data_IF_962304983033
#
_entry.id   IF_962304983033
#
_cell.length_a   1.000
_cell.length_b   1.000
_cell.length_c   1.000
_cell.angle_alpha   90.00
_cell.angle_beta   90.00
_cell.angle_gamma   90.00
#
_symmetry.space_group_name_H-M   'P 1'
#
loop_
_entity.id
_entity.type
_entity.pdbx_description
1 polymer ?
#
# COMPACT_ATOMS: atom_id res chain seq x y z
N UNK A 1 17.33 -7.96 13.94
CA UNK A 1 16.24 -8.13 12.67
C UNK A 1 14.66 -8.10 13.14
N UNK A 2 14.32 -8.04 14.52
CA UNK A 2 13.04 -7.75 14.74
C UNK A 2 12.28 -7.01 14.45
N UNK A 3 13.25 -5.74 14.37
CA UNK A 3 12.45 -4.07 13.75
C UNK A 3 11.17 -4.65 12.94
N UNK A 4 11.57 -5.79 11.79
CA UNK A 4 10.64 -5.74 10.75
C UNK A 4 9.41 -5.82 10.88
N UNK A 5 8.51 -6.44 11.71
CA UNK A 5 7.19 -6.59 11.95
C UNK A 5 6.46 -5.12 11.93
N UNK A 6 7.10 -3.92 12.86
CA UNK A 6 6.36 -2.72 12.75
C UNK A 6 6.84 -1.81 12.00
N UNK A 7 8.33 -1.89 11.68
CA UNK A 7 8.96 -0.97 10.35
C UNK A 7 7.99 -1.27 8.53
N UNK A 8 7.79 -2.83 8.80
CA UNK A 8 7.28 -3.42 7.74
C UNK A 8 5.75 -2.78 7.27
N UNK A 9 5.27 -1.69 8.16
CA UNK A 9 3.92 -1.02 7.44
C UNK A 9 4.65 0.48 7.36
N UNK A 10 5.43 0.77 7.02
CA UNK A 10 5.80 2.59 6.88
C UNK A 10 6.33 2.78 5.44
N UNK A 11 6.93 2.02 4.84
CA UNK A 11 7.11 2.68 2.75
C UNK A 11 6.55 2.63 2.28
N UNK A 12 5.53 1.59 2.31
CA UNK A 12 4.56 1.13 1.12
C UNK A 12 3.36 1.67 1.01
N UNK A 13 2.50 2.30 2.03
CA UNK A 13 1.41 1.95 2.02
C UNK A 13 1.03 3.28 1.04
N UNK A 14 1.65 4.27 0.58
CA UNK A 14 1.66 5.15 -0.04
C UNK A 14 0.96 4.48 -2.17
N UNK A 15 1.06 3.11 -2.55
CA UNK A 15 0.92 2.39 -3.33
C UNK A 15 0.51 1.14 -3.24
N UNK A 16 -0.36 1.11 -1.87
CA UNK A 16 -1.37 0.03 -1.97
C UNK A 16 -2.34 0.55 -0.59
N UNK A 17 -2.68 1.96 -0.37
CA UNK A 17 -3.95 2.40 -0.24
C UNK A 17 -4.57 1.98 -1.63
N UNK A 18 -6.22 1.00 -1.10
CA UNK A 18 -7.11 0.29 -1.88
C UNK A 18 -8.07 1.61 -1.77
N UNK A 19 -8.04 2.42 -3.13
CA UNK A 19 -8.30 3.48 -3.86
C UNK A 19 -10.28 3.15 -2.92
N UNK A 20 -10.61 4.00 -2.19
CA UNK A 20 -11.86 4.19 -1.67
C UNK A 20 -12.88 5.03 -2.73
N UNK A 21 -12.36 5.90 -3.45
CA UNK A 21 -13.35 6.36 -4.12
C UNK A 21 -14.12 5.66 -5.66
N UNK A 22 -13.50 4.40 -5.98
CA UNK A 22 -14.88 3.83 -6.70
C UNK A 22 -14.65 1.98 -5.64
N UNK A 23 -15.01 1.92 -4.41
CA UNK A 23 -15.20 0.81 -4.03
C UNK A 23 -16.40 0.71 -4.94
N UNK A 24 -16.65 -0.79 -4.98
CA UNK A 24 -17.57 -1.04 -5.45
C UNK A 24 -18.58 -1.50 -4.29
N UNK A 25 -19.71 -1.61 -4.58
CA UNK A 25 -20.83 -1.39 -3.36
C UNK A 25 -20.84 -2.52 -2.25
N UNK A 26 -20.21 -3.39 -2.55
CA UNK A 26 -19.45 -4.17 -1.42
C UNK A 26 -18.53 -4.35 -0.85
N UNK A 27 -17.35 -3.06 -1.34
CA UNK A 27 -16.12 -2.61 -0.76
C UNK A 27 -16.87 -1.95 0.54
N UNK A 28 -17.94 -0.62 0.45
CA UNK A 28 -18.23 0.71 0.69
C UNK A 28 -19.02 -0.29 1.49
N UNK A 29 -20.09 -1.56 1.62
CA UNK A 29 -20.19 -1.95 2.68
C UNK A 29 -19.42 -2.55 4.28
N UNK A 30 -18.42 -2.98 3.62
CA UNK A 30 -17.32 -3.45 4.66
C UNK A 30 -16.68 -2.55 5.38
N UNK A 31 -16.32 -1.20 4.47
CA UNK A 31 -15.48 -0.16 5.10
C UNK A 31 -16.36 0.54 6.31
N UNK A 32 -17.26 0.50 5.97
CA UNK A 32 -18.66 1.00 6.64
C UNK A 32 -18.75 0.74 8.27
N UNK A 33 -18.35 -0.83 8.37
CA UNK A 33 -18.32 -2.05 9.13
C UNK A 33 -17.13 -2.10 9.93
N UNK A 34 -15.72 -1.75 9.53
CA UNK A 34 -14.64 -1.64 9.61
C UNK A 34 -14.45 -0.42 10.77
N UNK A 35 -14.95 1.14 10.04
CA UNK A 35 -15.23 2.00 10.29
C UNK A 35 -15.96 1.61 11.93
N UNK A 36 -16.95 1.60 11.64
CA UNK A 36 -18.03 1.14 13.10
C UNK A 36 -17.29 0.74 14.47
N UNK A 37 -16.32 -0.65 13.74
CA UNK A 37 -15.57 -1.54 14.75
C UNK A 37 -14.56 -0.69 15.34
N UNK A 38 -13.74 -0.06 14.40
CA UNK A 38 -12.23 1.00 15.37
C UNK A 38 -12.87 1.24 15.46
N UNK A 39 -13.89 2.30 15.52
CA UNK A 39 -14.73 3.29 16.72
C UNK A 39 -15.02 2.92 17.83
N UNK A 40 -15.79 1.87 17.68
CA UNK A 40 -16.10 1.43 19.22
C UNK A 40 -14.89 0.64 19.89
N UNK A 41 -14.01 -0.04 19.55
CA UNK A 41 -13.05 -0.42 19.55
C UNK A 41 -11.54 0.17 19.81
N UNK A 42 -11.73 1.48 19.92
CA UNK A 42 -10.50 2.80 19.74
C UNK A 42 -9.68 2.34 21.74
N UNK A 43 -10.81 2.38 22.50
CA UNK A 43 -9.77 2.25 23.22
C UNK A 43 -8.90 1.27 23.98
N UNK A 44 -9.47 0.06 23.80
CA UNK A 44 -9.14 -1.05 23.73
C UNK A 44 -7.95 -1.30 22.73
N UNK A 45 -7.77 -0.61 21.40
CA UNK A 45 -6.83 -0.83 20.90
C UNK A 45 -5.76 0.48 21.39
N UNK A 46 -5.94 1.71 22.34
CA UNK A 46 -4.82 2.34 22.31
C UNK A 46 -4.51 1.56 23.61
N UNK A 47 -4.96 0.49 24.79
CA UNK A 47 -4.41 -0.18 25.59
C UNK A 47 -3.60 -1.41 25.19
N UNK A 48 -3.88 -1.38 24.10
CA UNK A 48 -3.30 -2.98 23.39
C UNK A 48 -2.27 -2.27 22.58
N UNK A 49 -1.83 -0.66 22.18
CA UNK A 49 -0.90 -0.66 21.68
C UNK A 49 0.51 -0.17 22.80
N UNK A 50 -0.47 0.61 23.56
CA UNK A 50 0.50 0.75 25.24
C UNK A 50 1.16 -0.58 25.93
N UNK A 51 0.55 -1.38 25.81
CA UNK A 51 1.08 -2.85 26.43
C UNK A 51 1.91 -3.39 25.78
N UNK A 52 2.10 -3.13 23.99
CA UNK A 52 2.83 -4.08 23.64
C UNK A 52 4.03 -2.99 23.38
N UNK A 53 4.43 -1.68 23.56
CA UNK A 53 5.04 -0.54 23.56
C UNK A 53 6.48 -0.39 24.69
N UNK A 54 4.76 -0.87 25.85
CA UNK A 54 5.55 -1.26 27.09
C UNK A 54 6.57 -2.36 27.20
N UNK A 55 6.63 -3.36 26.62
CA UNK A 55 7.51 -4.07 25.80
C UNK A 55 8.72 -4.42 25.45
N UNK A 56 10.23 -4.66 25.84
CA UNK A 56 11.15 -4.76 25.10
C UNK A 56 11.02 -4.99 24.19
N UNK A 57 11.85 -4.51 22.35
CA UNK A 57 12.10 -4.73 21.61
C UNK A 57 12.27 -6.67 21.16
N UNK A 58 12.70 -7.21 22.10
CA UNK A 58 13.18 -8.87 22.33
C UNK A 58 12.22 -9.37 22.66
N UNK A 59 11.01 -8.81 23.42
CA UNK A 59 10.05 -9.61 23.33
C UNK A 59 9.02 -10.09 23.15
N UNK A 60 9.23 -10.82 21.87
CA UNK A 60 8.48 -10.59 20.38
C UNK A 60 7.27 -11.75 21.17
N UNK A 61 7.45 -12.78 21.51
CA UNK A 61 6.83 -13.68 22.08
C UNK A 61 5.78 -13.48 23.23
N UNK A 62 6.15 -12.54 24.04
CA UNK A 62 5.54 -11.46 24.95
C UNK A 62 4.57 -10.38 24.27
N UNK A 63 4.65 -9.83 22.96
CA UNK A 63 3.79 -8.93 22.42
C UNK A 63 2.97 -9.95 21.46
N UNK A 64 3.38 -10.96 21.32
CA UNK A 64 2.23 -12.15 20.72
C UNK A 64 0.94 -12.82 21.68
N UNK A 65 1.58 -12.95 22.50
CA UNK A 65 1.04 -13.50 23.33
C UNK A 65 -0.33 -12.37 24.07
N UNK A 66 0.83 -11.24 24.54
CA UNK A 66 -0.40 -9.53 25.02
C UNK A 66 -1.41 -9.23 23.85
N UNK A 67 -1.47 -8.99 22.58
CA UNK A 67 -2.30 -9.27 21.31
C UNK A 67 -3.47 -10.40 21.38
N UNK A 68 -3.07 -11.54 21.55
CA UNK A 68 -3.84 -12.49 21.38
C UNK A 68 -4.67 -12.99 22.56
N UNK A 69 -4.61 -12.18 23.97
CA UNK A 69 -5.18 -12.34 24.95
C UNK A 69 -5.93 -10.78 25.03
N UNK A 70 -5.60 -10.21 24.80
CA UNK A 70 -6.18 -8.67 24.62
C UNK A 70 -8.01 -8.69 24.04
N UNK A 71 -8.82 -8.18 24.98
CA UNK A 71 -10.00 -7.62 24.48
C UNK A 71 -10.22 -7.08 22.95
N UNK A 72 -9.52 -6.20 22.38
CA UNK A 72 -9.33 -5.46 21.29
C UNK A 72 -9.01 -7.13 20.47
N UNK A 73 -8.19 -7.93 20.29
CA UNK A 73 -8.09 -9.12 19.80
C UNK A 73 -9.15 -10.18 19.57
N UNK A 74 -10.04 -10.41 20.22
CA UNK A 74 -10.80 -11.27 20.40
C UNK A 74 -12.26 -10.56 20.07
N UNK A 75 -12.31 -9.29 20.01
CA UNK A 75 -13.17 -9.07 19.46
C UNK A 75 -12.93 -8.49 17.79
N UNK A 76 -11.68 -8.62 17.20
CA UNK A 76 -11.17 -7.81 16.00
C UNK A 76 -11.62 -9.67 15.08
N UNK A 77 -11.13 -10.65 16.14
CA UNK A 77 -11.12 -12.40 15.20
C UNK A 77 -12.75 -12.58 15.28
N UNK A 78 -13.66 -11.92 16.06
CA UNK A 78 -15.22 -12.29 15.83
C UNK A 78 -15.87 -11.41 14.88
N UNK A 79 -15.00 -10.48 15.02
CA UNK A 79 -15.93 -8.96 13.50
C UNK A 79 -15.48 -9.43 12.26
N UNK A 80 -14.34 -10.25 12.10
CA UNK A 80 -13.82 -10.99 10.83
C UNK A 80 -14.72 -12.07 10.22
N UNK A 81 -14.74 -13.02 11.24
CA UNK A 81 -15.35 -14.19 11.54
C UNK A 81 -17.00 -14.17 10.42
N UNK A 82 -17.68 -13.16 11.27
CA UNK A 82 -18.84 -12.08 10.94
C UNK A 82 -19.32 -11.37 9.86
N UNK A 83 -18.11 -11.12 9.53
CA UNK A 83 -18.24 -10.61 7.90
C UNK A 83 -17.56 -10.86 6.84
N UNK A 84 -16.59 -12.36 7.16
CA UNK A 84 -15.96 -12.86 6.64
C UNK A 84 -16.53 -13.58 4.98
N UNK A 85 -17.92 -13.75 5.17
CA UNK A 85 -18.74 -13.40 3.35
C UNK A 85 -18.78 -12.26 2.47
N UNK A 86 -18.90 -11.35 2.95
CA UNK A 86 -18.49 -9.82 2.46
C UNK A 86 -17.69 -9.75 1.85
N UNK A 87 -16.32 -9.89 2.90
CA UNK A 87 -14.67 -9.81 2.45
C UNK A 87 -14.66 -10.99 1.49
N UNK A 88 -15.00 -11.93 1.44
CA UNK A 88 -14.60 -13.13 0.15
C UNK A 88 -15.24 -12.00 -1.17
N UNK A 89 -16.59 -11.71 -0.97
CA UNK A 89 -17.22 -11.15 -2.18
C UNK A 89 -16.69 -9.84 -2.68
N UNK A 90 -15.93 -9.56 -1.69
CA UNK A 90 -15.25 -8.09 -2.18
C UNK A 90 -14.12 -8.33 -3.20
N UNK A 91 -13.21 -9.09 -1.97
CA UNK A 91 -11.68 -9.61 -2.22
C UNK A 91 -11.95 -10.10 -3.90
N UNK A 92 -12.51 -11.63 -4.09
CA UNK A 92 -13.05 -12.58 -5.04
C UNK A 92 -12.67 -11.44 -6.47
N UNK A 93 -13.83 -10.35 -6.86
CA UNK A 93 -13.94 -9.60 -7.73
C UNK A 93 -12.35 -9.20 -7.95
N UNK A 94 -11.71 -8.48 -7.49
CA UNK A 94 -10.59 -7.78 -7.25
C UNK A 94 -9.43 -9.02 -7.80
N UNK A 95 -9.57 -10.50 -7.24
CA UNK A 95 -8.82 -10.97 -7.21
C UNK A 95 -8.53 -11.37 -8.85
N UNK A 96 -9.62 -11.94 -9.17
CA UNK A 96 -10.52 -12.48 -10.58
C UNK A 96 -9.90 -11.40 -11.58
N UNK A 97 -9.37 -9.82 -11.39
CA UNK A 97 -8.78 -9.18 -12.49
C UNK A 97 -7.47 -9.75 -13.46
N UNK A 98 -6.66 -10.56 -12.28
CA UNK A 98 -5.69 -11.61 -12.32
C UNK A 98 -5.26 -12.33 -13.21
N UNK A 99 -4.49 -12.02 -14.12
CA UNK A 99 -4.04 -13.62 -14.84
C UNK A 99 -3.87 -14.84 -14.41
N UNK A 100 -4.01 -15.82 -14.38
CA UNK A 100 -3.15 -16.90 -14.07
C UNK A 100 -1.80 -16.83 -13.98
N UNK A 101 -0.79 -18.02 -13.47
CA UNK A 101 0.81 -17.60 -13.59
C UNK A 101 0.98 -18.57 -14.83
N UNK A 102 2.08 -17.65 -15.59
CA UNK A 102 2.42 -18.88 -16.84
C UNK A 102 2.99 -20.18 -16.54
N UNK A 103 2.77 -20.62 -17.49
CA UNK A 103 3.42 -22.22 -16.69
C UNK A 103 4.75 -22.15 -16.66
N UNK A 104 5.73 -21.47 -16.95
CA UNK A 104 7.39 -21.14 -16.62
C UNK A 104 7.54 -20.94 -15.09
N UNK A 105 6.53 -19.85 -14.76
CA UNK A 105 6.54 -19.06 -13.67
C UNK A 105 6.31 -20.74 -12.09
N UNK A 106 5.85 -21.42 -13.13
CA UNK A 106 5.40 -22.55 -12.07
C UNK A 106 6.68 -23.51 -12.03
N UNK A 107 7.26 -23.70 -12.91
CA UNK A 107 8.50 -24.57 -12.96
C UNK A 107 10.00 -24.07 -12.35
N UNK A 108 9.71 -23.17 -11.67
CA UNK A 108 10.85 -22.35 -11.07
C UNK A 108 11.04 -22.86 -9.54
N UNK A 109 12.28 -23.17 -9.08
CA UNK A 109 12.77 -23.03 -7.97
C UNK A 109 12.21 -22.10 -6.73
N UNK A 110 11.18 -22.40 -5.60
CA UNK A 110 10.92 -22.02 -4.66
C UNK A 110 11.14 -22.59 -3.39
N UNK A 111 11.43 -21.58 -2.98
CA UNK A 111 12.02 -21.49 -1.65
C UNK A 111 11.50 -21.15 -0.46
N UNK A 112 10.92 -22.23 0.98
CA UNK A 112 10.22 -21.40 1.65
C UNK A 112 11.25 -20.08 2.92
N UNK A 113 11.05 -18.70 2.83
CA UNK A 113 11.55 -17.95 3.62
C UNK A 113 12.15 -18.46 5.36
N UNK A 114 12.80 -18.33 5.64
CA UNK A 114 13.87 -18.84 7.26
C UNK A 114 12.97 -17.92 8.29
N UNK A 115 11.95 -17.28 8.17
CA UNK A 115 11.15 -16.40 8.92
C UNK A 115 9.38 -16.47 7.88
N UNK A 116 8.10 -16.23 8.88
CA UNK A 116 8.85 -17.17 10.31
C UNK A 116 8.71 -18.67 10.34
N UNK A 117 8.98 -18.98 11.73
CA UNK A 117 9.30 -20.15 12.02
C UNK A 117 8.32 -20.89 11.56
N UNK A 118 8.17 -21.93 11.30
CA UNK A 118 7.28 -22.91 10.81
C UNK A 118 6.09 -23.07 12.66
N UNK A 119 7.03 -23.06 13.32
CA UNK A 119 5.81 -23.34 14.59
C UNK A 119 4.95 -21.75 14.73
N UNK A 120 5.62 -20.61 14.23
CA UNK A 120 4.98 -18.88 14.46
C UNK A 120 4.23 -18.63 13.02
N UNK A 121 4.09 -19.73 12.40
CA UNK A 121 3.87 -19.29 10.95
C UNK A 121 1.94 -18.23 10.77
N UNK A 122 1.38 -19.39 11.59
CA UNK A 122 -0.32 -19.22 11.96
C UNK A 122 -0.07 -18.12 12.82
N UNK A 123 0.54 -18.54 13.74
CA UNK A 123 0.31 -16.95 14.78
C UNK A 123 0.67 -15.15 14.72
N UNK A 124 1.99 -15.32 14.04
CA UNK A 124 2.58 -14.28 13.50
C UNK A 124 1.73 -13.46 12.00
N UNK A 125 1.13 -14.65 11.41
CA UNK A 125 0.87 -13.80 10.38
C UNK A 125 -0.57 -13.79 10.62
N UNK A 126 -1.66 -14.09 11.38
CA UNK A 126 -2.67 -13.83 11.80
C UNK A 126 -3.00 -11.97 12.04
N UNK A 127 -1.74 -11.87 13.05
CA UNK A 127 -1.69 -10.68 13.65
C UNK A 127 -1.50 -9.50 12.10
N UNK A 128 -0.89 -9.98 11.54
CA UNK A 128 -0.81 -8.94 10.01
C UNK A 128 -2.10 -8.75 9.20
N UNK A 129 -3.19 -9.78 9.63
CA UNK A 129 -4.54 -9.61 9.05
C UNK A 129 -5.19 -8.45 9.02
N UNK A 130 -4.67 -7.45 9.85
CA UNK A 130 -5.17 -6.21 10.83
C UNK A 130 -4.92 -5.52 9.60
N UNK A 131 -3.51 -5.33 9.06
CA UNK A 131 -3.29 -4.51 8.14
C UNK A 131 -4.03 -4.55 6.55
N UNK A 132 -4.76 -5.76 6.73
CA UNK A 132 -5.48 -5.77 5.27
C UNK A 132 -6.97 -5.70 5.28
N UNK A 133 -7.48 -5.12 6.42
CA UNK A 133 -9.00 -4.62 6.96
C UNK A 133 -9.09 -4.07 5.85
N UNK A 134 -8.66 -2.71 5.46
CA UNK A 134 -8.96 -2.32 4.26
C UNK A 134 -8.51 -2.65 3.13
N UNK A 135 -7.46 -3.79 2.95
CA UNK A 135 -6.99 -3.75 1.46
C UNK A 135 -8.12 -4.93 0.68
N UNK A 136 -8.26 -4.95 -0.39
CA UNK A 136 -9.17 -5.83 -1.15
C UNK A 136 -8.30 -6.73 -2.11
N UNK A 137 -7.54 -5.08 -3.49
CA UNK A 137 -6.99 -5.77 -4.20
C UNK A 137 -5.32 -6.51 -3.72
N UNK A 138 -5.00 -7.60 -4.74
CA UNK A 138 -4.40 -8.55 -4.43
C UNK A 138 -2.67 -7.77 -4.32
N UNK A 139 -2.29 -6.59 -4.93
CA UNK A 139 -0.79 -6.01 -4.65
C UNK A 139 -0.70 -5.19 -3.59
N UNK A 140 -1.77 -5.05 -2.84
CA UNK A 140 -1.39 -3.96 -1.00
C UNK A 140 -0.52 -5.50 -0.65
N UNK A 141 -1.34 -6.83 -0.47
CA UNK A 141 -0.91 -8.12 -0.35
C UNK A 141 0.40 -8.91 -0.24
N UNK A 142 0.50 -8.37 -2.19
CA UNK A 142 1.89 -8.67 -2.56
C UNK A 142 2.85 -8.24 -2.18
N UNK A 143 2.56 -6.80 -2.40
CA UNK A 143 4.18 -5.99 -1.42
C UNK A 143 4.41 -6.18 -0.39
N UNK A 144 3.53 -6.71 0.61
CA UNK A 144 3.70 -6.72 2.18
C UNK A 144 4.18 -8.13 2.12
N UNK A 145 3.91 -9.45 0.95
CA UNK A 145 4.44 -10.81 1.10
C UNK A 145 6.31 -10.44 0.31
N UNK A 146 6.45 -9.39 -0.91
CA UNK A 146 7.49 -9.05 -0.81
C UNK A 146 8.23 -8.72 0.39
N UNK A 147 7.80 -7.58 1.13
CA UNK A 147 8.78 -7.52 1.82
C UNK A 147 8.87 -8.13 3.08
N UNK A 148 7.94 -9.28 3.57
CA UNK A 148 8.50 -10.44 4.50
C UNK A 148 9.37 -10.80 4.08
N UNK A 149 9.41 -11.69 2.48
CA UNK A 149 10.33 -12.49 1.77
C UNK A 149 12.20 -11.86 1.21
N UNK A 150 11.95 -10.17 1.54
CA UNK A 150 13.01 -9.90 1.10
C UNK A 150 14.45 -10.03 2.53
N UNK A 151 13.95 -9.65 3.46
CA UNK A 151 15.11 -9.88 4.17
C UNK A 151 15.96 -11.60 4.32
N UNK A 152 14.74 -12.56 4.03
CA UNK A 152 14.67 -13.53 4.49
C UNK A 152 16.04 -14.09 3.30
N UNK A 153 15.35 -13.57 1.91
CA UNK A 153 16.59 -13.68 0.85
C UNK A 153 17.59 -13.04 1.21
N UNK A 154 17.94 -12.04 1.49
CA UNK A 154 19.09 -10.71 1.99
C UNK A 154 19.81 -11.99 2.79
N UNK A 155 19.73 -12.55 3.54
CA UNK A 155 20.28 -12.82 4.61
C UNK A 155 20.48 -14.53 4.61
N UNK A 156 19.68 -15.19 3.66
CA UNK A 156 20.14 -16.99 3.39
C UNK A 156 21.30 -17.09 1.93
N UNK A 157 21.22 -15.89 1.18
CA UNK A 157 21.94 -15.40 -0.02
C UNK A 157 23.54 -14.39 0.30
N UNK A 158 23.70 -14.36 1.75
CA UNK A 158 24.39 -13.29 1.88
C UNK A 158 24.83 -12.14 1.03
N UNK A 159 23.61 -11.78 0.61
CA UNK A 159 23.27 -10.06 -0.44
C UNK A 159 23.90 -8.94 0.37
N UNK A 160 24.70 -8.17 -0.61
CA UNK A 160 25.49 -6.95 0.43
C UNK A 160 24.27 -5.75 -0.02
N UNK A 161 24.57 -4.70 0.53
CA UNK A 161 24.14 -3.54 0.79
C UNK A 161 23.51 -3.10 -1.46
N UNK A 162 24.29 -3.12 -1.28
CA UNK A 162 24.38 -3.16 -3.09
C UNK A 162 23.23 -3.99 -3.83
N UNK A 163 23.07 -5.04 -3.76
CA UNK A 163 22.05 -6.29 -4.00
C UNK A 163 20.85 -6.38 -3.39
N UNK A 164 20.75 -5.12 -2.46
CA UNK A 164 19.51 -5.11 -1.62
C UNK A 164 19.33 -3.81 -2.07
N UNK A 165 20.20 -2.44 -2.46
CA UNK A 165 19.11 -1.32 -3.18
C UNK A 165 19.21 -1.61 -4.87
N UNK A 166 19.84 -2.60 -5.46
CA UNK A 166 19.52 -2.99 -6.32
C UNK A 166 17.72 -3.82 -6.80
N UNK A 167 17.78 -4.51 -5.32
CA UNK A 167 16.38 -5.35 -5.38
C UNK A 167 15.55 -4.31 -5.10
N UNK A 168 15.17 -3.50 -4.46
CA UNK A 168 14.23 -2.14 -4.09
C UNK A 168 13.92 -1.40 -5.20
N UNK A 169 15.27 -0.73 -5.98
CA UNK A 169 15.26 0.06 -6.80
C UNK A 169 14.45 -0.69 -8.12
N UNK A 170 15.12 -1.96 -8.54
CA UNK A 170 14.26 -2.01 -9.74
C UNK A 170 12.62 -2.01 -9.46
N UNK A 171 12.06 -2.85 -8.13
CA UNK A 171 10.75 -2.73 -7.92
C UNK A 171 10.10 -1.28 -7.91
N UNK A 172 11.46 -0.41 -7.33
CA UNK A 172 10.39 0.42 -7.68
C UNK A 172 10.39 1.76 -8.68
N UNK A 173 11.52 1.46 -9.80
CA UNK A 173 11.07 2.10 -11.67
C UNK A 173 10.43 1.49 -12.37
N UNK A 174 10.75 0.20 -12.62
CA UNK A 174 9.68 -1.24 -13.08
C UNK A 174 8.46 -1.87 -12.75
N UNK A 175 8.15 -1.49 -11.38
CA UNK A 175 6.88 -2.24 -10.91
C UNK A 175 6.89 -3.70 -10.71
N UNK A 176 5.82 -4.10 -10.60
CA UNK A 176 5.65 -5.76 -10.69
C UNK A 176 4.28 -6.54 -10.96
N UNK A 177 5.19 -7.19 -11.66
CA UNK A 177 3.36 -8.64 -11.72
C UNK A 177 2.42 -9.15 -11.10
N UNK A 178 1.31 -9.34 -10.68
CA UNK A 178 0.70 -9.97 -10.07
C UNK A 178 0.03 -10.90 -10.47
N UNK A 179 0.10 -12.41 -10.23
CA UNK A 179 -0.76 -13.34 -10.81
C UNK A 179 -1.64 -14.06 -10.02
N UNK A 180 -2.94 -14.34 -9.86
CA UNK A 180 -3.80 -15.06 -9.44
C UNK A 180 -4.45 -16.02 -9.68
N UNK A 181 -4.17 -17.26 -8.66
CA UNK A 181 -5.14 -18.87 -8.99
C UNK A 181 -6.34 -19.00 -7.93
N UNK A 182 -7.36 -19.25 -8.10
CA UNK A 182 -8.09 -19.90 -7.13
C UNK A 182 -7.79 -21.50 -6.67
N UNK A 183 -7.79 -21.56 -5.40
CA UNK A 183 -7.57 -22.65 -4.63
C UNK A 183 -8.94 -23.05 -4.42
N UNK A 184 -9.62 -23.09 -3.67
CA UNK A 184 -10.94 -22.86 -2.82
C UNK A 184 -11.78 -21.37 -2.68
N UNK A 185 -12.77 -21.54 -2.73
CA UNK A 185 -13.62 -20.55 -2.31
C UNK A 185 -13.13 -19.75 -1.49
N UNK A 186 -12.58 -20.02 -0.51
CA UNK A 186 -11.80 -19.24 0.78
C UNK A 186 -10.77 -18.87 0.60
N UNK A 187 -9.21 -19.57 -0.20
CA UNK A 187 -8.21 -19.24 -0.54
C UNK A 187 -7.64 -19.23 -1.72
N UNK A 188 -7.10 -17.82 -2.19
CA UNK A 188 -6.12 -17.91 -3.72
C UNK A 188 -4.73 -17.66 -3.56
N UNK A 189 -4.24 -18.53 -4.25
CA UNK A 189 -2.86 -19.09 -4.37
C UNK A 189 -2.21 -17.31 -5.38
N UNK A 190 -1.14 -16.36 -4.68
CA UNK A 190 -0.63 -15.32 -5.78
C UNK A 190 0.90 -15.35 -6.03
N UNK A 191 1.38 -14.76 -6.76
CA UNK A 191 2.60 -14.53 -7.45
C UNK A 191 2.60 -13.30 -7.73
N UNK A 192 4.07 -12.67 -7.41
CA UNK A 192 4.20 -11.61 -7.57
C UNK A 192 5.91 -11.55 -8.07
N UNK A 193 5.72 -10.79 -8.91
CA UNK A 193 7.15 -10.81 -9.52
C UNK A 193 7.79 -9.66 -10.10
N UNK A 194 8.98 -9.25 -9.99
CA UNK A 194 9.40 -7.82 -10.47
C UNK A 194 10.91 -8.70 -11.53
N UNK A 195 11.79 -7.74 -11.95
CA UNK A 195 12.86 -8.51 -13.11
C UNK A 195 13.84 -9.29 -12.09
N UNK A 196 13.70 -9.24 -10.88
CA UNK A 196 15.01 -10.15 -10.72
C UNK A 196 14.59 -11.16 -9.94
N UNK A 197 13.10 -11.29 -9.43
CA UNK A 197 12.89 -12.05 -8.34
C UNK A 197 11.45 -12.19 -8.05
N UNK A 198 10.55 -13.54 -8.00
CA UNK A 198 9.07 -13.46 -7.24
C UNK A 198 9.24 -14.21 -6.14
N UNK A 199 8.06 -14.06 -5.46
CA UNK A 199 7.20 -14.15 -4.20
C UNK A 199 5.75 -14.82 -4.69
N UNK A 200 5.58 -16.12 -3.94
CA UNK A 200 4.26 -17.04 -4.04
C UNK A 200 3.86 -16.72 -2.66
N UNK A 201 2.17 -16.92 -2.52
CA UNK A 201 1.65 -17.24 -1.12
C UNK A 201 0.73 -17.29 -1.41
N UNK A 202 -0.18 -18.21 -0.17
CA UNK A 202 -1.77 -18.20 -0.15
C UNK A 202 -1.95 -16.81 0.45
N UNK A 203 -3.57 -16.77 0.34
CA UNK A 203 -4.18 -15.58 0.71
C UNK A 203 -5.53 -15.96 1.03
N UNK A 204 -5.49 -16.14 2.32
CA UNK A 204 -7.07 -16.56 3.07
C UNK A 204 -8.20 -15.31 2.78
N UNK A 205 -8.95 -14.98 1.65
CA UNK A 205 -9.99 -14.11 1.27
C UNK A 205 -10.86 -13.78 2.90
N UNK A 206 -11.07 -14.97 3.54
CA UNK A 206 -11.95 -14.46 4.65
C UNK A 206 -11.85 -13.62 5.47
N UNK A 207 -10.10 -14.47 5.75
CA UNK A 207 -9.39 -13.67 6.89
C UNK A 207 -8.79 -12.92 7.18
N UNK A 208 -8.30 -12.52 5.76
CA UNK A 208 -6.74 -11.80 5.55
C UNK A 208 -5.97 -12.24 5.69
N UNK A 209 -5.70 -13.63 5.70
CA UNK A 209 -4.12 -14.57 6.34
C UNK A 209 -3.75 -14.66 5.06
N UNK A 210 -1.87 -14.24 5.07
CA UNK A 210 -0.94 -15.10 4.65
C UNK A 210 -0.67 -16.26 5.05
N UNK A 211 -0.32 -16.93 3.82
CA UNK A 211 0.53 -18.22 4.48
C UNK A 211 1.15 -18.89 3.36
N UNK A 212 2.19 -19.53 3.59
CA UNK A 212 2.39 -20.71 2.79
C UNK A 212 3.82 -19.29 1.59
N UNK A 213 4.25 -18.74 2.57
CA UNK A 213 5.21 -17.62 1.73
C UNK A 213 6.31 -18.71 1.26
N UNK A 214 6.47 -17.91 -0.20
CA UNK A 214 7.92 -19.26 -0.81
C UNK A 214 8.49 -18.05 -2.07
N UNK A 215 9.61 -17.97 -2.10
CA UNK A 215 10.65 -16.94 -2.83
C UNK A 215 11.38 -17.83 -4.00
N UNK A 216 11.31 -17.51 -5.12
CA UNK A 216 12.48 -17.57 -5.77
C UNK A 216 14.14 -17.49 -5.50
N UNK A 217 15.19 -17.81 -6.43
CA UNK A 217 16.62 -17.39 -6.23
C UNK A 217 16.75 -16.00 -7.00
N UNK A 218 17.00 -14.61 -6.73
CA UNK A 218 17.17 -13.98 -7.41
C UNK A 218 18.52 -14.27 -8.65
N UNK A 219 18.80 -14.64 -9.61
CA UNK A 219 19.42 -14.52 -10.62
C UNK A 219 19.33 -15.72 -11.40
N UNK A 220 18.16 -16.74 -10.95
CA UNK A 220 17.99 -17.72 -11.85
C UNK A 220 17.57 -17.88 -13.26
N UNK A 221 18.54 -18.57 -14.03
CA UNK A 221 19.05 -18.21 -15.20
C UNK A 221 17.32 -18.29 -16.12
N UNK A 222 16.64 -19.33 -15.29
CA UNK A 222 15.02 -19.90 -16.13
C UNK A 222 13.90 -18.67 -15.88
N UNK A 223 14.13 -17.64 -14.53
CA UNK A 223 13.22 -16.37 -14.26
C UNK A 223 13.88 -15.73 -15.61
N UNK A 224 14.99 -15.34 -15.77
CA UNK A 224 15.80 -14.18 -16.53
C UNK A 224 14.98 -14.81 -18.00
N UNK A 225 15.07 -15.99 -18.43
CA UNK A 225 14.52 -16.04 -19.75
C UNK A 225 12.80 -16.34 -19.65
N UNK A 226 12.32 -16.19 -18.83
CA UNK A 226 10.41 -15.87 -19.04
C UNK A 226 9.97 -14.99 -19.62
N UNK A 227 9.30 -15.52 -20.33
CA UNK A 227 8.05 -14.40 -20.98
C UNK A 227 7.32 -14.07 -20.25
N UNK A 228 6.97 -12.54 -19.59
CA UNK A 228 6.17 -12.00 -18.99
C UNK A 228 4.76 -11.53 -19.42
N UNK A 229 3.59 -12.32 -19.41
CA UNK A 229 2.54 -11.74 -20.24
C UNK A 229 1.75 -10.53 -19.14
N UNK A 230 1.28 -9.81 -19.61
CA UNK A 230 0.12 -8.65 -18.34
C UNK A 230 -0.31 -9.42 -17.54
N UNK A 231 -0.26 -9.13 -15.78
CA UNK A 231 -0.91 -9.28 -15.33
C UNK A 231 -1.81 -9.27 -14.45
N UNK A 232 -2.48 -8.07 -15.27
CA UNK A 232 -3.89 -7.28 -15.30
C UNK A 232 -4.92 -7.58 -16.39
N UNK A 233 -5.64 -8.54 -16.49
CA UNK A 233 -6.65 -9.08 -17.75
C UNK A 233 -7.85 -8.70 -18.15
N UNK A 234 -8.42 -8.68 -16.88
CA UNK A 234 -9.78 -8.01 -16.70
C UNK A 234 -10.21 -6.86 -15.38
N UNK A 235 -9.66 -5.09 -16.19
CA UNK A 235 -9.66 -4.57 -15.03
C UNK A 235 -11.23 -4.08 -14.65
N UNK A 236 -11.58 -3.95 -13.57
CA UNK A 236 -13.58 -3.42 -13.26
C UNK A 236 -13.27 -2.27 -13.25
N UNK A 237 -12.43 -1.38 -13.61
CA UNK A 237 -12.86 0.13 -14.01
C UNK A 237 -11.70 1.07 -14.86
N UNK A 238 -11.98 2.04 -14.60
CA UNK A 238 -11.26 2.79 -15.59
C UNK A 238 -9.76 3.05 -14.77
N UNK A 239 -9.62 3.39 -13.31
CA UNK A 239 -8.53 3.62 -12.55
C UNK A 239 -7.54 2.14 -12.89
N UNK A 240 -8.65 1.18 -12.67
CA UNK A 240 -7.75 -0.29 -13.02
C UNK A 240 -7.26 -0.51 -14.08
N UNK A 241 -7.54 0.16 -15.04
CA UNK A 241 -7.40 -0.29 -16.78
C UNK A 241 -5.73 1.01 -16.43
N UNK A 242 -6.46 2.11 -16.22
CA UNK A 242 -4.66 2.81 -16.19
C UNK A 242 -3.75 2.25 -15.40
N UNK A 243 -3.93 1.89 -14.22
CA UNK A 243 -2.94 1.38 -13.41
C UNK A 243 -2.58 0.47 -14.26
N UNK A 244 -2.92 -1.12 -15.17
CA UNK A 244 -2.57 -1.97 -15.91
C UNK A 244 -1.78 -1.50 -17.06
N UNK A 245 -1.90 -0.31 -17.64
CA UNK A 245 -1.37 0.24 -18.82
C UNK A 245 -0.27 0.78 -17.99
N UNK A 246 0.05 1.73 -17.37
CA UNK A 246 1.24 2.41 -16.60
C UNK A 246 1.85 1.27 -15.65
N UNK A 247 1.51 -0.29 -15.09
CA UNK A 247 2.41 -0.88 -14.93
C UNK A 247 2.95 -1.70 -15.77
N UNK A 248 2.00 -2.05 -16.99
CA UNK A 248 2.93 -2.42 -18.13
C UNK A 248 4.05 -1.86 -19.23
N UNK A 249 3.65 -0.46 -18.86
CA UNK A 249 4.51 0.47 -19.59
C UNK A 249 6.37 0.31 -18.80
N UNK A 250 6.06 0.58 -17.43
CA UNK A 250 6.80 0.41 -16.70
C UNK A 250 7.93 -1.01 -16.92
N UNK A 251 7.11 -1.63 -16.76
CA UNK A 251 7.50 -3.44 -16.88
C UNK A 251 8.76 -3.47 -17.73
N UNK A 252 8.04 -3.10 -19.26
CA UNK A 252 8.47 -3.28 -20.93
C UNK A 252 9.83 -1.93 -20.65
N UNK A 253 9.56 -1.25 -19.94
CA UNK A 253 10.43 0.15 -20.10
C UNK A 253 12.22 -0.28 -19.08
N UNK A 254 12.10 -1.44 -18.93
CA UNK A 254 13.27 -2.32 -17.91
C UNK A 254 14.21 -2.63 -19.24
N UNK A 255 15.95 -1.97 -18.63
CA UNK A 255 16.16 -1.91 -19.88
C UNK A 255 17.44 -3.49 -19.37
N UNK A 256 18.16 -4.16 -20.42
CA UNK A 256 18.68 -5.16 -20.19
C UNK A 256 19.88 -5.25 -19.09
N UNK A 257 19.66 -6.37 -17.99
CA UNK A 257 20.43 -6.32 -16.77
C UNK A 257 21.97 -5.56 -17.48
N UNK A 258 22.59 -5.36 -18.32
CA UNK A 258 23.80 -5.11 -17.94
C UNK A 258 23.76 -3.66 -18.20
N UNK A 259 22.83 -3.22 -19.12
CA UNK A 259 22.09 -1.55 -19.32
C UNK A 259 22.08 -0.79 -17.99
N UNK A 260 21.19 -1.91 -16.89
CA UNK A 260 20.91 -1.39 -15.94
C UNK A 260 22.05 -1.03 -14.67
N UNK A 261 23.18 -2.35 -14.48
CA UNK A 261 23.72 -2.17 -13.49
C UNK A 261 25.04 -1.01 -14.22
N UNK A 262 25.09 -0.64 -15.07
CA UNK A 262 26.13 0.01 -15.89
C UNK A 262 25.17 1.85 -15.48
N UNK A 263 24.17 1.97 -15.17
CA UNK A 263 23.62 3.57 -15.11
C UNK A 263 23.67 3.47 -13.69
N UNK A 264 23.86 4.95 -13.39
CA UNK A 264 23.43 5.21 -11.86
C UNK A 264 21.75 5.44 -11.91
N UNK A 265 21.87 4.85 -10.54
CA UNK A 265 20.02 4.90 -9.84
C UNK A 265 19.47 6.46 -10.35
N UNK A 266 20.09 7.44 -10.23
CA UNK A 266 19.29 8.85 -10.50
C UNK A 266 18.87 8.85 -11.82
N UNK A 267 19.69 8.68 -12.66
CA UNK A 267 19.74 8.83 -14.10
C UNK A 267 18.23 7.64 -14.53
N UNK A 268 18.24 6.61 -13.73
CA UNK A 268 16.83 6.01 -14.45
C UNK A 268 16.12 5.85 -13.66
N UNK A 269 16.01 6.32 -12.74
CA UNK A 269 15.00 7.48 -11.83
C UNK A 269 14.20 8.56 -13.28
N UNK A 270 15.47 9.94 -13.10
CA UNK A 270 14.69 10.77 -14.42
C UNK A 270 14.18 9.79 -15.37
N UNK A 271 14.56 9.12 -16.26
CA UNK A 271 14.50 8.35 -17.28
C UNK A 271 12.74 7.92 -17.01
N UNK A 272 12.83 6.64 -15.90
CA UNK A 272 11.27 6.55 -15.35
C UNK A 272 10.52 7.47 -15.14
N UNK A 273 10.67 9.00 -14.23
CA UNK A 273 9.82 9.91 -14.36
C UNK A 273 9.46 9.81 -15.71
N UNK A 274 10.21 10.32 -16.47
CA UNK A 274 10.23 11.44 -17.92
C UNK A 274 9.10 9.96 -18.81
N UNK A 275 9.18 9.03 -18.36
CA UNK A 275 8.14 8.03 -19.02
C UNK A 275 7.04 7.89 -18.46
N UNK A 276 6.71 8.07 -16.91
CA UNK A 276 4.89 8.31 -16.32
C UNK A 276 4.75 9.31 -16.95
N UNK A 277 5.53 10.66 -17.02
CA UNK A 277 4.75 12.09 -17.31
C UNK A 277 4.49 12.07 -18.76
N UNK A 278 4.93 11.70 -19.95
CA UNK A 278 4.60 11.37 -21.49
C UNK A 278 3.71 10.55 -21.31
N UNK A 279 3.55 9.58 -20.76
CA UNK A 279 2.43 8.29 -20.80
C UNK A 279 0.93 9.51 -19.80
N UNK A 280 1.20 10.07 -18.67
CA UNK A 280 -0.02 10.67 -18.24
C UNK A 280 -0.84 12.11 -19.23
N UNK A 281 0.60 12.44 -20.09
CA UNK A 281 0.14 13.89 -20.98
C UNK A 281 -0.34 13.02 -22.64
N UNK A 282 -0.28 11.59 -22.39
CA UNK A 282 -0.54 11.22 -23.98
C UNK A 282 -2.29 10.31 -23.55
N UNK A 283 -2.36 10.30 -22.04
CA UNK A 283 -3.90 9.41 -21.16
C UNK A 283 -4.33 10.53 -20.67
N UNK A 284 -4.19 12.23 -20.82
CA UNK A 284 -4.39 13.22 -19.84
C UNK A 284 -5.85 13.23 -19.82
N UNK A 285 -6.67 12.96 -21.22
CA UNK A 285 -8.49 12.63 -20.96
C UNK A 285 -8.97 11.62 -19.89
N UNK A 286 -8.14 10.39 -20.43
CA UNK A 286 -8.62 9.04 -18.75
C UNK A 286 -7.88 9.59 -17.55
N UNK A 287 -7.25 10.00 -17.68
CA UNK A 287 -6.49 10.89 -16.02
C UNK A 287 -7.92 11.84 -15.20
N UNK A 288 -8.02 12.06 -16.45
CA UNK A 288 -9.07 14.06 -15.80
C UNK A 288 -10.14 13.25 -15.28
N UNK A 289 -11.07 12.14 -16.23
CA UNK A 289 -12.14 11.11 -15.86
C UNK A 289 -12.15 10.43 -14.17
N UNK A 290 -11.01 9.89 -14.10
CA UNK A 290 -11.13 9.16 -13.03
C UNK A 290 -10.45 10.32 -11.75
N UNK A 291 -9.89 11.21 -11.64
CA UNK A 291 -9.48 12.01 -10.79
C UNK A 291 -11.26 13.10 -10.68
N UNK A 292 -11.65 13.61 -11.47
CA UNK A 292 -12.86 13.86 -11.37
C UNK A 292 -13.89 13.05 -10.73
N UNK A 293 -14.10 11.71 -11.00
CA UNK A 293 -15.10 10.78 -10.53
C UNK A 293 -14.65 10.74 -9.39
N UNK A 294 -13.63 10.45 -8.56
CA UNK A 294 -12.74 10.08 -7.05
C UNK A 294 -13.28 11.24 -6.63
N UNK A 295 -12.96 13.13 -7.17
CA UNK A 295 -13.71 13.78 -6.23
C UNK A 295 -15.25 14.03 -6.13
N UNK A 296 -16.33 14.17 -7.50
CA UNK A 296 -17.78 13.93 -7.39
C UNK A 296 -17.96 13.49 -6.01
N UNK A 297 -17.57 11.96 -5.80
CA UNK A 297 -17.92 11.38 -4.76
C UNK A 297 -17.82 11.86 -3.06
N UNK A 298 -17.16 13.21 -3.24
CA UNK A 298 -16.79 13.01 -1.41
C UNK A 298 -17.78 14.44 -1.24
N UNK A 299 -17.57 14.83 0.25
CA UNK A 299 -18.43 15.69 0.84
C UNK A 299 -18.01 17.14 0.49
N UNK A 300 -19.09 17.82 -0.38
CA UNK A 300 -18.64 19.39 -0.56
C UNK A 300 -18.42 20.28 0.30
N UNK A 301 -19.13 20.14 1.44
CA UNK A 301 -19.38 21.21 2.83
C UNK A 301 -17.69 21.01 3.25
N UNK A 302 -17.29 21.93 3.31
CA UNK A 302 -16.40 22.28 3.93
C UNK A 302 -15.77 21.60 5.47
N UNK A 303 -14.72 21.36 6.04
CA UNK A 303 -14.71 20.19 7.04
C UNK A 303 -15.02 20.95 8.35
N UNK A 304 -15.41 20.79 9.00
CA UNK A 304 -14.51 20.84 10.38
C UNK A 304 -13.30 20.97 11.05
N UNK A 305 -12.76 21.72 11.57
CA UNK A 305 -11.26 21.64 11.98
C UNK A 305 -10.99 21.82 13.26
N UNK A 306 -11.87 21.91 13.65
CA UNK A 306 -12.06 22.01 15.49
C UNK A 306 -10.48 21.58 16.29
N UNK A 307 -10.87 20.31 15.71
CA UNK A 307 -10.04 19.09 16.55
C UNK A 307 -8.44 19.34 16.26
N UNK A 308 -8.18 20.41 15.62
CA UNK A 308 -6.65 19.96 14.51
C UNK A 308 -6.11 21.66 14.60
N UNK A 309 -4.92 21.46 14.79
CA UNK A 309 -3.80 22.72 15.20
C UNK A 309 -3.53 22.87 13.56
N UNK A 310 -3.57 23.74 12.97
CA UNK A 310 -2.54 24.21 11.91
C UNK A 310 -0.91 24.01 12.12
N UNK A 311 -0.20 23.47 11.77
CA UNK A 311 1.06 23.60 11.99
C UNK A 311 1.77 24.39 10.29
N UNK A 312 1.12 24.55 9.46
CA UNK A 312 1.54 25.11 7.91
C UNK A 312 1.46 26.62 8.34
N UNK A 313 2.79 27.57 7.78
CA UNK A 313 2.07 29.09 7.14
C UNK A 313 2.25 29.07 6.18
N UNK A 314 1.15 30.24 5.31
CA UNK A 314 1.80 30.50 4.07
C UNK A 314 3.18 30.72 3.43
N UNK A 315 4.59 31.13 4.31
CA UNK A 315 5.78 30.40 3.92
C UNK A 315 6.25 28.97 3.69
N UNK A 316 5.48 28.06 4.24
CA UNK A 316 6.06 26.93 4.71
C UNK A 316 6.17 26.21 3.25
N UNK A 317 6.94 25.26 2.75
CA UNK A 317 6.69 24.45 1.24
C UNK A 317 7.33 22.93 1.81
N UNK A 318 6.07 22.27 2.51
CA UNK A 318 6.13 20.63 2.76
C UNK A 318 6.02 20.28 1.93
N UNK A 319 6.56 20.38 0.16
CA UNK A 319 6.54 19.48 -0.63
C UNK A 319 8.07 19.30 -1.20
N UNK A 320 9.22 20.13 -0.40
CA UNK A 320 10.15 20.89 -0.80
C UNK A 320 11.47 19.47 -1.41
N UNK A 321 11.11 18.18 -0.75
CA UNK A 321 12.10 17.24 -0.10
C UNK A 321 11.08 16.18 -1.72
N UNK A 322 9.75 16.43 -2.22
CA UNK A 322 9.19 15.33 -2.97
C UNK A 322 9.26 15.79 -4.15
N UNK A 323 9.29 14.46 -5.15
CA UNK A 323 8.62 14.38 -6.32
C UNK A 323 7.48 14.62 -6.68
N UNK A 324 6.83 16.30 -6.89
CA UNK A 324 5.70 16.22 -7.20
C UNK A 324 5.41 15.97 -8.82
N UNK A 325 6.11 16.02 -9.23
CA UNK A 325 5.87 15.60 -10.63
C UNK A 325 5.22 14.76 -11.07
N UNK A 326 6.17 13.61 -10.81
CA UNK A 326 6.01 12.28 -10.44
C UNK A 326 4.64 12.15 -9.76
N UNK A 327 4.67 12.74 -8.85
CA UNK A 327 3.59 11.95 -8.23
C UNK A 327 1.87 12.87 -9.14
N UNK A 328 1.97 14.02 -9.99
CA UNK A 328 1.31 14.63 -10.33
C UNK A 328 1.17 13.99 -11.76
N UNK A 329 2.13 12.75 -11.95
CA UNK A 329 1.87 12.23 -13.13
C UNK A 329 1.67 10.02 -12.77
N UNK A 330 1.66 10.29 -11.99
CA UNK A 330 1.73 8.60 -11.47
C UNK A 330 0.18 8.76 -10.45
N UNK A 331 -0.05 9.43 -9.98
CA UNK A 331 -1.19 9.35 -9.16
C UNK A 331 -2.81 9.58 -9.43
N UNK A 332 -4.00 8.86 -9.51
CA UNK A 332 -5.41 8.78 -9.93
C UNK A 332 -6.12 9.35 -8.80
N UNK A 333 -5.85 9.25 -7.44
CA UNK A 333 -6.89 9.59 -6.82
C UNK A 333 -6.59 10.16 -5.58
N UNK A 334 -7.22 11.10 -5.17
CA UNK A 334 -7.00 12.01 -3.78
C UNK A 334 -6.11 11.37 -2.73
N UNK A 335 -6.76 9.99 -2.12
CA UNK A 335 -6.24 9.01 -1.08
C UNK A 335 -4.77 8.75 -1.14
N UNK A 336 -4.12 8.56 -2.74
CA UNK A 336 -2.70 8.58 -2.93
C UNK A 336 -1.45 9.84 -2.45
N UNK A 337 -2.62 11.19 -2.68
CA UNK A 337 -1.88 12.23 -2.44
C UNK A 337 -1.71 13.14 -1.19
N UNK A 338 -3.27 13.00 -0.46
CA UNK A 338 -3.35 13.50 0.86
C UNK A 338 -1.84 12.04 1.77
N UNK A 339 -2.22 11.27 1.48
CA UNK A 339 -0.92 9.86 2.07
C UNK A 339 0.74 10.43 2.23
N UNK A 340 0.35 11.13 0.93
CA UNK A 340 2.16 11.54 0.52
C UNK A 340 2.41 12.55 1.10
N UNK A 341 1.10 13.93 1.33
CA UNK A 341 1.59 15.15 1.19
C UNK A 341 1.33 15.16 3.24
N UNK A 342 0.74 14.04 3.34
CA UNK A 342 1.06 13.76 5.21
C UNK A 342 2.14 13.40 5.38
N UNK A 343 3.00 12.45 4.67
CA UNK A 343 4.45 11.77 4.86
C UNK A 343 5.36 13.21 4.91
N UNK A 344 5.43 13.87 3.69
CA UNK A 344 6.13 14.91 3.44
C UNK A 344 6.25 15.83 4.60
N UNK A 345 5.01 16.42 4.91
CA UNK A 345 4.63 17.35 6.01
C UNK A 345 5.45 17.00 7.69
N UNK A 346 5.09 15.25 7.66
CA UNK A 346 5.67 14.99 9.03
C UNK A 346 7.11 14.75 9.02
N UNK A 347 8.37 14.77 8.04
CA UNK A 347 9.36 14.58 7.55
C UNK A 347 9.92 16.03 7.77
N UNK A 348 8.98 17.11 6.31
CA UNK A 348 9.11 18.36 7.17
C UNK A 348 9.41 19.17 8.38
N UNK A 349 8.49 18.87 9.09
CA UNK A 349 8.17 19.02 11.06
C UNK A 349 9.18 18.85 11.20
N UNK A 350 10.20 17.36 11.20
CA UNK A 350 11.07 16.52 11.58
C UNK A 350 10.50 15.96 12.77
N UNK A 351 8.70 14.80 12.18
CA UNK A 351 8.54 14.58 13.47
C UNK A 351 9.58 13.20 13.68
N UNK A 352 9.81 12.84 15.00
CA UNK A 352 10.36 11.69 15.28
C UNK A 352 9.90 10.42 14.63
N UNK A 353 10.72 9.36 14.19
CA UNK A 353 10.13 7.91 13.51
C UNK A 353 8.68 7.14 13.97
N UNK A 354 9.29 6.79 15.32
CA UNK A 354 7.97 6.25 16.18
C UNK A 354 6.64 7.33 16.01
N UNK A 355 6.65 8.30 16.14
CA UNK A 355 5.08 9.34 15.85
C UNK A 355 5.07 9.17 14.44
N UNK A 356 5.87 9.13 13.20
CA UNK A 356 5.44 9.06 11.97
C UNK A 356 4.76 7.54 11.75
N UNK A 357 5.14 6.53 12.65
CA UNK A 357 5.09 5.59 12.63
C UNK A 357 3.59 5.15 12.95
N UNK A 358 3.26 5.82 14.12
CA UNK A 358 1.72 5.78 15.11
C UNK A 358 1.00 6.48 14.06
N UNK A 359 1.13 7.73 13.32
CA UNK A 359 0.19 8.18 12.32
C UNK A 359 -0.18 7.80 11.55
N UNK A 360 1.05 6.85 10.61
CA UNK A 360 0.44 6.23 9.74
C UNK A 360 -0.14 4.98 9.95
N UNK A 361 -0.16 4.22 10.97
CA UNK A 361 -0.91 3.05 11.57
C UNK A 361 -2.31 3.24 12.11
N UNK A 362 -2.43 4.64 12.47
CA UNK A 362 -3.63 5.46 13.31
C UNK A 362 -4.74 6.00 12.01
N UNK A 363 -4.11 6.36 11.48
CA UNK A 363 -4.66 7.02 9.82
C UNK A 363 -5.33 5.68 8.80
N UNK A 364 -4.39 4.42 8.96
CA UNK A 364 -4.71 3.38 8.57
C UNK A 364 -6.22 3.01 8.80
N UNK A 365 -6.07 2.65 10.47
CA UNK A 365 -7.21 1.65 11.33
C UNK A 365 -8.35 2.39 11.57
N UNK A 366 -8.12 3.95 11.03
CA UNK A 366 -9.04 4.56 12.14
C UNK A 366 -9.85 5.42 10.88
N UNK A 367 -10.95 5.80 11.02
CA UNK A 367 -12.07 6.14 9.82
C UNK A 367 -11.59 7.42 9.24
N UNK A 368 -11.35 7.74 8.08
CA UNK A 368 -10.95 9.09 7.74
C UNK A 368 -12.32 9.74 6.76
N UNK A 369 -12.21 11.46 6.55
CA UNK A 369 -13.33 12.08 6.44
C UNK A 369 -12.41 12.65 5.33
N UNK A 370 -13.08 12.90 3.92
CA UNK A 370 -12.79 13.46 2.57
C UNK A 370 -13.78 14.63 2.18
N UNK A 371 -13.21 15.59 2.19
CA UNK A 371 -14.30 17.05 1.46
C UNK A 371 -13.14 17.18 0.34
N UNK A 372 -14.52 17.74 -0.62
CA UNK A 372 -13.86 18.32 -1.98
C UNK A 372 -14.77 19.33 -2.62
N UNK A 373 -14.20 20.61 -2.84
CA UNK A 373 -14.56 21.61 -3.00
C UNK A 373 -14.12 22.10 -5.03
N UNK A 374 -15.12 22.12 -5.38
CA UNK A 374 -15.06 22.79 -6.94
C UNK A 374 -14.35 24.13 -7.05
N UNK A 375 -13.12 24.24 -7.38
CA UNK A 375 -12.94 25.94 -7.44
C UNK A 375 -13.20 26.53 -9.02
N UNK A 376 -12.69 25.53 -9.94
CA UNK A 376 -13.13 26.57 -11.01
C UNK A 376 -13.28 24.53 -11.73
N UNK A 377 -13.00 24.60 -13.45
CA UNK A 377 -13.39 23.64 -14.56
C UNK A 377 -12.14 22.51 -14.06
N UNK A 378 -10.98 22.74 -13.66
CA UNK A 378 -9.76 22.01 -13.37
C UNK A 378 -9.08 21.97 -12.08
N UNK A 379 -9.94 22.73 -11.47
CA UNK A 379 -9.01 22.69 -9.77
C UNK A 379 -10.14 22.35 -9.01
N UNK A 380 -9.72 21.60 -8.22
CA UNK A 380 -10.92 21.13 -7.14
C UNK A 380 -9.55 21.64 -5.64
N UNK A 381 -10.52 22.48 -4.08
CA UNK A 381 -9.78 21.69 -3.07
C UNK A 381 -9.95 20.70 -2.55
N UNK A 382 -9.26 19.87 -1.86
CA UNK A 382 -9.61 18.93 -1.45
C UNK A 382 -8.91 18.52 -0.36
N UNK A 383 -9.76 18.36 0.90
CA UNK A 383 -9.21 18.40 2.25
C UNK A 383 -9.51 16.78 2.76
N UNK A 384 -8.49 15.82 3.67
CA UNK A 384 -8.44 14.86 4.34
C UNK A 384 -8.58 15.11 5.93
N UNK A 385 -9.32 14.45 6.61
CA UNK A 385 -9.46 14.35 8.18
C UNK A 385 -8.81 13.26 8.55
N UNK A 386 -7.79 12.77 8.88
CA UNK A 386 -8.04 11.28 9.46
C UNK A 386 -7.48 11.44 10.64
N UNK A 387 -7.62 10.10 11.39
CA UNK A 387 -7.27 10.07 12.81
C UNK A 387 -6.21 10.85 13.95
N UNK A 388 -5.06 11.28 13.36
CA UNK A 388 -4.37 12.13 14.01
C UNK A 388 -3.81 13.17 13.12
N UNK A 389 -4.20 13.80 12.06
CA UNK A 389 -3.82 14.56 11.15
C UNK A 389 -4.91 14.82 10.12
N UNK A 390 -4.68 16.05 9.67
CA UNK A 390 -5.53 16.24 8.45
C UNK A 390 -4.79 16.94 7.55
N UNK A 391 -4.87 17.05 6.21
CA UNK A 391 -4.27 17.78 5.33
C UNK A 391 -5.58 18.70 4.12
N UNK A 392 -4.65 19.77 3.48
CA UNK A 392 -5.74 19.84 2.26
C UNK A 392 -4.73 20.44 1.36
N UNK A 393 -5.67 20.52 0.17
CA UNK A 393 -4.26 21.04 -1.35
C UNK A 393 -5.87 21.66 -2.13
N UNK A 394 -4.91 21.96 -3.16
CA UNK A 394 -5.38 22.32 -4.54
C UNK A 394 -5.02 21.45 -5.39
N UNK A 395 -5.83 21.00 -5.94
CA UNK A 395 -5.23 19.31 -6.97
C UNK A 395 -6.36 20.40 -8.44
N UNK A 396 -5.01 20.11 -9.33
CA UNK A 396 -5.89 20.42 -11.03
C UNK A 396 -5.70 19.16 -11.68
N UNK A 397 -7.18 18.45 -11.56
CA UNK A 397 -7.47 17.70 -12.14
C UNK A 397 -7.08 17.00 -13.66
N UNK A 398 -6.46 18.28 -14.60
CA UNK A 398 -5.95 17.67 -15.81
C UNK A 398 -4.71 17.64 -15.37
N UNK A 399 -3.65 17.92 -14.98
CA UNK A 399 -2.28 17.71 -14.82
C UNK A 399 -1.48 16.82 -13.56
N UNK A 400 -2.56 16.98 -12.81
CA UNK A 400 -2.06 16.36 -11.51
C UNK A 400 -1.31 16.72 -10.88
N UNK A 401 -0.82 18.33 -10.79
CA UNK A 401 -0.16 19.36 -9.83
C UNK A 401 -1.11 19.76 -8.66
N UNK A 402 -0.32 19.39 -7.60
CA UNK A 402 -0.70 19.74 -6.35
C UNK A 402 -0.43 21.23 -6.15
N UNK A 403 -1.19 22.44 -5.31
CA UNK A 403 -0.97 23.27 -4.61
C UNK A 403 -1.17 23.75 -3.78
N UNK A 404 -0.88 24.88 -2.99
CA UNK A 404 -1.05 25.12 -1.52
C UNK A 404 -1.16 24.50 -0.73
N UNK A 405 -0.30 23.25 0.09
CA UNK A 405 -0.51 22.12 0.70
C UNK A 405 -0.63 22.60 2.25
N UNK A 406 -1.66 22.27 2.60
CA UNK A 406 -1.66 22.36 4.49
C UNK A 406 -2.03 21.55 5.32
N UNK A 407 -1.62 21.81 6.49
CA UNK A 407 -1.40 20.16 7.44
C UNK A 407 -1.85 20.50 8.76
N UNK A 408 -2.48 19.96 9.19
CA UNK A 408 -2.41 20.19 10.54
C UNK A 408 -2.88 18.62 11.50
N UNK A 409 -2.21 19.09 12.88
CA UNK A 409 -1.78 17.92 13.94
C UNK A 409 -3.38 17.67 14.87
N UNK A 410 -4.28 16.85 15.25
CA UNK A 410 -5.49 16.49 16.11
C UNK A 410 -4.47 17.06 17.27
N UNK A 411 -5.31 17.70 18.18
CA UNK A 411 -5.26 18.08 19.52
C UNK A 411 -5.60 16.89 20.23
N UNK A 412 -4.27 16.22 20.59
CA UNK A 412 -4.58 15.15 21.96
C UNK A 412 -4.61 16.19 23.50
N UNK A 413 -6.10 15.91 23.93
CA UNK A 413 -6.18 15.80 25.46
C UNK A 413 -5.63 15.18 26.14
N UNK A 414 -4.80 16.10 26.88
CA UNK A 414 -3.78 15.92 27.70
C UNK A 414 -4.14 15.34 29.08
#
# INVERSE_FOLDING_TARGET
MQKLIVLLLLPFISCAQGHQNKQLDKEKVINKKVDTFMVAWRKPWIELEKAINDLPDSATAGRIAAYQQHPFFKAYTGFIEENGKHYIAARTRLFEQYAAPPQALLQLSWQKPEWPLAEQENTNLTLLSLAFLRSFDPSAIAQTAYNIASPSLMSSHNLGIADAQKLYGIRELYGTHIYTKKLSDTVWQCWTADHLWAVSFDFNLRRGMLSNIRHTQPGDPKYAAMQWPGSMVKPVNETNRLLADLRMLLWESYPSATTYDSLPYNYQRQLSHKLVHDFNNRQHSRYRVVRKQSLEQLDHNAPDLSAYKEQTTPADNILRDEDTSFWASYYFDHEQLDFSIGNAAALYFQAGEKEIIRRVQYNIFFPASYHARKLNASEWEVWALKDTDAVSYIWNINTGHVQQPRYWVKIVPH
#
